data_IF_715499492485
#
_entry.id   IF_715499492485
#
_cell.length_a   1.000
_cell.length_b   1.000
_cell.length_c   1.000
_cell.angle_alpha   90.00
_cell.angle_beta   90.00
_cell.angle_gamma   90.00
#
_symmetry.space_group_name_H-M   'P 1'
#
loop_
_entity.id
_entity.type
_entity.pdbx_description
1 polymer ?
2 non-polymer ?
3 water ?
#
# COMPACT_ATOMS: atom_id res chain seq x y z
N UNK A 1 10.80 21.42 13.16
CA UNK A 1 11.37 20.10 13.53
C UNK A 1 11.07 18.95 12.56
N UNK A 2 11.37 17.73 12.98
CA UNK A 2 11.47 16.64 11.99
C UNK A 2 10.13 16.33 11.32
N UNK A 3 10.13 16.17 10.00
CA UNK A 3 8.90 15.88 9.28
C UNK A 3 9.14 15.03 8.02
N UNK A 4 8.27 14.05 7.77
CA UNK A 4 8.31 13.26 6.52
C UNK A 4 6.91 12.94 6.09
N UNK A 5 6.65 12.99 4.78
CA UNK A 5 5.38 12.66 4.24
C UNK A 5 5.55 11.51 3.28
N UNK A 6 4.62 10.52 3.38
CA UNK A 6 4.65 9.29 2.61
C UNK A 6 3.31 9.07 2.09
N UNK A 7 3.26 8.92 0.75
CA UNK A 7 2.04 8.78 0.12
C UNK A 7 2.00 7.46 -0.54
N UNK A 8 0.88 6.80 -0.42
CA UNK A 8 0.77 5.48 -0.97
C UNK A 8 -0.51 5.43 -1.82
N UNK A 9 -0.39 4.93 -3.04
CA UNK A 9 -1.52 4.72 -4.01
C UNK A 9 -1.48 3.45 -4.82
N UNK A 10 -2.53 2.67 -4.78
CA UNK A 10 -2.77 1.56 -5.69
C UNK A 10 -3.42 2.16 -6.97
N UNK A 11 -2.70 2.06 -8.10
CA UNK A 11 -3.06 2.89 -9.30
C UNK A 11 -3.87 2.12 -10.32
N UNK A 12 -4.03 0.81 -10.15
CA UNK A 12 -4.79 -0.06 -11.03
C UNK A 12 -4.34 0.17 -12.47
N UNK A 13 -3.04 0.15 -12.66
CA UNK A 13 -2.43 0.51 -13.98
C UNK A 13 -1.95 1.92 -13.99
N UNK A 14 -0.65 2.07 -14.00
CA UNK A 14 -0.03 3.33 -13.88
C UNK A 14 -0.24 4.17 -15.18
N UNK A 15 -0.42 3.51 -16.34
CA UNK A 15 -0.70 4.36 -17.52
C UNK A 15 -2.12 4.89 -17.37
N UNK A 16 -3.11 4.04 -17.03
CA UNK A 16 -4.55 4.46 -16.85
C UNK A 16 -4.68 5.57 -15.86
N UNK A 17 -3.89 5.46 -14.79
CA UNK A 17 -3.91 6.44 -13.73
C UNK A 17 -3.24 7.72 -14.11
N UNK A 18 -2.11 7.62 -14.77
CA UNK A 18 -1.44 8.79 -15.28
C UNK A 18 -2.34 9.59 -16.30
N UNK A 19 -3.03 8.87 -17.17
CA UNK A 19 -3.99 9.47 -18.09
C UNK A 19 -5.06 10.24 -17.32
N UNK A 20 -5.31 9.85 -16.06
CA UNK A 20 -6.28 10.55 -15.23
C UNK A 20 -5.72 11.68 -14.40
N UNK A 21 -4.45 12.01 -14.55
CA UNK A 21 -3.89 13.17 -13.83
C UNK A 21 -2.98 12.76 -12.62
N UNK A 22 -2.70 11.46 -12.41
CA UNK A 22 -1.98 10.99 -11.15
C UNK A 22 -0.71 11.70 -10.98
N UNK A 23 0.06 11.78 -12.04
CA UNK A 23 1.40 12.37 -11.90
C UNK A 23 1.44 13.84 -11.59
N UNK A 24 0.55 14.66 -12.18
CA UNK A 24 0.67 16.12 -11.87
C UNK A 24 0.13 16.34 -10.42
N UNK A 25 -0.86 15.53 -10.03
CA UNK A 25 -1.37 15.62 -8.64
C UNK A 25 -0.24 15.23 -7.67
N UNK A 26 0.45 14.12 -7.95
CA UNK A 26 1.61 13.71 -7.05
C UNK A 26 2.67 14.71 -6.98
N UNK A 27 3.02 15.31 -8.14
CA UNK A 27 4.08 16.35 -8.13
C UNK A 27 3.82 17.46 -7.13
N UNK A 28 2.57 17.74 -6.87
CA UNK A 28 2.21 18.86 -6.01
C UNK A 28 2.01 18.51 -4.53
N UNK A 29 2.26 17.27 -4.11
CA UNK A 29 1.79 16.85 -2.77
C UNK A 29 2.81 17.03 -1.69
N UNK A 30 4.00 17.47 -2.09
CA UNK A 30 5.10 17.66 -1.18
C UNK A 30 5.56 16.36 -0.41
N UNK A 31 5.41 15.23 -1.09
CA UNK A 31 5.87 13.92 -0.52
C UNK A 31 7.34 13.70 -0.53
N UNK A 32 7.84 13.11 0.55
CA UNK A 32 9.22 12.62 0.58
C UNK A 32 9.39 11.26 -0.17
N UNK A 33 8.38 10.40 -0.07
CA UNK A 33 8.38 9.08 -0.71
C UNK A 33 7.01 8.84 -1.15
N UNK A 34 6.91 8.31 -2.37
CA UNK A 34 5.68 7.90 -2.91
C UNK A 34 5.79 6.40 -3.27
N UNK A 35 4.80 5.62 -2.86
CA UNK A 35 4.70 4.24 -3.11
C UNK A 35 3.50 3.91 -3.89
N UNK A 36 3.72 3.32 -5.05
CA UNK A 36 2.64 2.91 -5.89
C UNK A 36 2.53 1.41 -5.94
N UNK A 37 1.31 0.92 -6.05
CA UNK A 37 1.09 -0.50 -6.26
C UNK A 37 0.26 -0.73 -7.52
N UNK A 38 0.38 -1.93 -8.07
CA UNK A 38 -0.46 -2.42 -9.20
C UNK A 38 -0.22 -1.54 -10.45
N UNK A 39 1.04 -1.33 -10.79
CA UNK A 39 1.42 -0.47 -11.94
C UNK A 39 1.03 -1.11 -13.29
N UNK A 40 1.01 -2.43 -13.35
CA UNK A 40 0.72 -3.20 -14.55
C UNK A 40 1.72 -2.90 -15.65
N UNK A 41 2.91 -2.45 -15.30
CA UNK A 41 3.89 -2.03 -16.26
C UNK A 41 5.14 -2.90 -16.22
N UNK A 42 5.80 -3.08 -17.35
CA UNK A 42 7.05 -3.80 -17.42
C UNK A 42 8.18 -2.85 -17.12
N UNK A 43 9.40 -3.37 -16.90
CA UNK A 43 10.55 -2.45 -16.69
C UNK A 43 10.72 -1.49 -17.89
N UNK A 44 10.60 -2.03 -19.08
CA UNK A 44 10.68 -1.22 -20.31
C UNK A 44 9.57 -0.16 -20.36
N UNK A 45 8.33 -0.52 -20.01
CA UNK A 45 7.17 0.44 -20.05
C UNK A 45 7.41 1.59 -19.11
N UNK A 46 8.11 1.32 -17.99
CA UNK A 46 8.35 2.36 -16.98
C UNK A 46 9.54 3.18 -17.30
N UNK A 47 10.19 2.81 -18.38
CA UNK A 47 11.29 3.61 -18.91
C UNK A 47 10.72 4.86 -19.70
N UNK A 48 9.40 4.93 -19.91
CA UNK A 48 8.75 6.07 -20.61
C UNK A 48 8.93 7.33 -19.74
N UNK A 49 9.51 8.42 -20.32
CA UNK A 49 9.98 9.57 -19.51
C UNK A 49 8.81 10.30 -18.91
N UNK A 50 7.55 10.11 -19.37
CA UNK A 50 6.47 10.77 -18.75
C UNK A 50 6.11 10.19 -17.34
N UNK A 51 6.73 9.08 -16.91
CA UNK A 51 6.48 8.53 -15.54
C UNK A 51 7.39 9.15 -14.49
N UNK A 52 8.40 9.90 -14.91
CA UNK A 52 9.35 10.52 -14.00
C UNK A 52 8.71 11.74 -13.32
N UNK A 53 9.12 12.03 -12.11
CA UNK A 53 8.61 13.15 -11.37
C UNK A 53 9.77 14.00 -11.08
N UNK A 54 9.66 15.33 -11.28
CA UNK A 54 10.88 16.18 -11.03
C UNK A 54 11.18 16.18 -9.54
N UNK A 55 12.45 16.11 -9.20
CA UNK A 55 12.89 16.08 -7.82
C UNK A 55 12.95 14.66 -7.20
N UNK A 56 12.52 13.64 -7.95
CA UNK A 56 12.39 12.25 -7.42
C UNK A 56 13.20 11.25 -8.23
N UNK A 57 13.87 10.37 -7.52
CA UNK A 57 14.35 9.10 -8.08
C UNK A 57 13.18 8.08 -8.16
N UNK A 58 13.10 7.32 -9.25
CA UNK A 58 12.09 6.30 -9.42
C UNK A 58 12.65 4.85 -9.53
N UNK A 59 12.13 3.95 -8.68
CA UNK A 59 12.52 2.53 -8.68
C UNK A 59 11.28 1.74 -8.92
N UNK A 60 11.39 0.61 -9.60
CA UNK A 60 10.25 -0.23 -9.83
C UNK A 60 10.59 -1.70 -9.88
N UNK A 61 9.57 -2.54 -9.81
CA UNK A 61 9.72 -3.96 -9.93
C UNK A 61 8.53 -4.49 -10.72
N UNK A 62 8.76 -5.27 -11.76
CA UNK A 62 7.65 -5.69 -12.56
C UNK A 62 7.27 -7.13 -12.40
N UNK A 63 6.02 -7.43 -12.68
CA UNK A 63 5.57 -8.79 -12.71
C UNK A 63 6.08 -9.45 -14.02
N UNK A 64 6.35 -10.76 -13.95
CA UNK A 64 6.69 -11.57 -15.14
C UNK A 64 5.78 -11.30 -16.32
N UNK A 65 4.47 -11.40 -16.07
CA UNK A 65 3.45 -10.86 -16.95
C UNK A 65 2.99 -9.59 -16.34
N UNK A 66 3.34 -8.44 -16.94
CA UNK A 66 3.32 -7.15 -16.27
C UNK A 66 1.99 -6.74 -15.74
N UNK A 67 0.93 -7.15 -16.43
CA UNK A 67 -0.42 -6.76 -16.03
C UNK A 67 -0.87 -7.41 -14.74
N UNK A 68 -0.11 -8.39 -14.25
CA UNK A 68 -0.52 -9.17 -13.10
C UNK A 68 -0.04 -8.57 -11.78
N UNK A 69 0.68 -7.46 -11.87
CA UNK A 69 1.25 -6.81 -10.70
C UNK A 69 2.03 -5.60 -11.00
N UNK A 70 3.19 -5.43 -10.36
CA UNK A 70 4.12 -4.33 -10.45
C UNK A 70 3.98 -3.28 -9.37
N UNK A 71 5.08 -2.79 -8.85
CA UNK A 71 5.04 -1.74 -7.84
C UNK A 71 6.17 -0.82 -8.19
N UNK A 72 6.13 0.36 -7.61
CA UNK A 72 7.13 1.41 -7.78
C UNK A 72 7.19 2.34 -6.61
N UNK A 73 8.31 2.99 -6.50
CA UNK A 73 8.66 3.84 -5.38
C UNK A 73 9.49 5.03 -5.87
N UNK A 74 9.01 6.25 -5.57
CA UNK A 74 9.73 7.49 -5.83
C UNK A 74 10.20 8.05 -4.55
N UNK A 75 11.42 8.54 -4.57
CA UNK A 75 12.03 9.09 -3.38
C UNK A 75 12.80 10.38 -3.71
N UNK A 76 12.76 11.40 -2.84
CA UNK A 76 13.53 12.62 -3.08
C UNK A 76 14.97 12.35 -2.77
N UNK A 77 15.23 11.59 -1.73
CA UNK A 77 16.56 11.17 -1.43
C UNK A 77 16.89 9.90 -2.18
N UNK A 78 18.13 9.75 -2.58
CA UNK A 78 18.58 8.56 -3.21
C UNK A 78 18.81 7.47 -2.11
N UNK A 79 18.03 6.41 -2.12
CA UNK A 79 18.19 5.53 -0.99
C UNK A 79 19.52 4.90 -0.96
N UNK A 80 19.90 4.37 0.20
CA UNK A 80 21.14 3.60 0.40
C UNK A 80 21.18 2.35 -0.45
N UNK A 81 20.03 1.68 -0.55
CA UNK A 81 19.91 0.47 -1.30
C UNK A 81 18.44 0.33 -1.63
N UNK A 82 18.16 -0.40 -2.68
CA UNK A 82 16.79 -0.82 -3.04
C UNK A 82 16.80 -2.28 -3.33
N UNK A 83 15.85 -2.99 -2.73
CA UNK A 83 15.69 -4.40 -2.98
C UNK A 83 14.28 -4.74 -3.40
N UNK A 84 14.17 -5.75 -4.20
CA UNK A 84 12.89 -6.21 -4.57
C UNK A 84 12.68 -7.64 -4.21
N UNK A 85 11.43 -7.97 -4.04
CA UNK A 85 10.99 -9.27 -3.76
C UNK A 85 11.05 -9.55 -2.29
N UNK A 86 10.43 -10.63 -1.91
CA UNK A 86 10.36 -11.05 -0.52
C UNK A 86 10.88 -12.48 -0.31
N UNK A 87 11.21 -13.23 -1.37
CA UNK A 87 11.77 -14.60 -1.24
C UNK A 87 10.69 -15.67 -1.27
N UNK A 88 9.50 -15.34 -1.75
CA UNK A 88 8.46 -16.32 -1.97
C UNK A 88 7.71 -15.99 -3.24
N UNK A 89 7.12 -17.02 -3.87
CA UNK A 89 6.68 -16.88 -5.26
C UNK A 89 5.52 -16.00 -5.48
N UNK A 90 4.57 -15.96 -4.56
CA UNK A 90 3.42 -15.13 -4.83
C UNK A 90 3.75 -13.64 -4.74
N UNK A 91 4.92 -13.27 -4.21
CA UNK A 91 5.48 -11.95 -4.33
C UNK A 91 6.42 -11.80 -5.51
N UNK A 92 7.37 -12.69 -5.62
CA UNK A 92 8.52 -12.45 -6.48
C UNK A 92 8.19 -12.58 -8.01
N UNK A 93 7.18 -13.34 -8.33
CA UNK A 93 6.83 -13.56 -9.72
C UNK A 93 5.83 -12.50 -10.19
N UNK A 94 5.43 -11.62 -9.30
CA UNK A 94 4.36 -10.71 -9.55
C UNK A 94 4.72 -9.25 -9.31
N UNK A 95 6.00 -8.98 -9.05
CA UNK A 95 6.54 -7.68 -8.71
C UNK A 95 5.67 -6.97 -7.67
N UNK A 96 5.42 -7.68 -6.58
CA UNK A 96 4.48 -7.17 -5.51
C UNK A 96 5.19 -6.56 -4.35
N UNK A 97 6.48 -6.49 -4.44
CA UNK A 97 7.29 -5.89 -3.37
C UNK A 97 8.58 -5.20 -3.78
N UNK A 98 8.77 -4.00 -3.22
CA UNK A 98 10.00 -3.24 -3.38
C UNK A 98 10.26 -2.37 -2.19
N UNK A 99 11.52 -2.32 -1.77
CA UNK A 99 11.91 -1.63 -0.58
C UNK A 99 13.07 -0.71 -0.81
N UNK A 100 13.01 0.46 -0.24
CA UNK A 100 14.11 1.49 -0.20
C UNK A 100 14.60 1.58 1.23
N UNK A 101 15.92 1.50 1.40
CA UNK A 101 16.56 1.62 2.69
C UNK A 101 17.16 2.97 2.94
N UNK A 102 16.78 3.54 4.08
CA UNK A 102 17.26 4.81 4.53
C UNK A 102 17.96 4.62 5.88
N UNK A 103 18.41 5.71 6.49
CA UNK A 103 19.05 5.58 7.82
C UNK A 103 17.92 5.20 8.83
N UNK A 104 18.13 4.03 9.45
CA UNK A 104 17.29 3.50 10.54
C UNK A 104 15.94 2.94 10.08
N UNK A 105 15.48 3.32 8.89
CA UNK A 105 14.13 2.96 8.46
C UNK A 105 14.19 2.58 6.96
N UNK A 106 13.47 1.57 6.58
CA UNK A 106 13.19 1.22 5.21
C UNK A 106 11.72 1.49 4.92
N UNK A 107 11.42 1.94 3.68
CA UNK A 107 10.05 2.18 3.25
C UNK A 107 9.78 1.33 2.03
N UNK A 108 8.69 0.58 2.05
CA UNK A 108 8.37 -0.35 1.03
C UNK A 108 6.99 -0.15 0.46
N UNK A 109 6.84 -0.71 -0.74
CA UNK A 109 5.58 -0.77 -1.42
C UNK A 109 5.25 -2.27 -1.57
N UNK A 110 4.00 -2.61 -1.29
CA UNK A 110 3.54 -3.95 -1.19
C UNK A 110 2.17 -4.06 -1.73
N UNK A 111 2.04 -5.09 -2.53
CA UNK A 111 0.77 -5.39 -3.16
C UNK A 111 0.37 -6.84 -2.96
N UNK A 112 -0.86 -7.03 -2.51
CA UNK A 112 -1.51 -8.30 -2.47
C UNK A 112 -2.46 -8.55 -3.67
N UNK A 113 -2.66 -9.82 -3.98
CA UNK A 113 -3.81 -10.18 -4.81
C UNK A 113 -5.13 -9.84 -4.09
N UNK A 114 -6.15 -9.48 -4.85
CA UNK A 114 -7.44 -9.08 -4.25
C UNK A 114 -8.27 -10.28 -3.83
N UNK A 115 -8.09 -11.37 -4.56
CA UNK A 115 -8.79 -12.59 -4.30
C UNK A 115 -10.25 -12.50 -4.73
N UNK A 116 -10.53 -11.60 -5.63
CA UNK A 116 -11.91 -11.30 -6.06
C UNK A 116 -12.47 -12.02 -7.30
N UNK A 117 -11.69 -12.89 -7.95
CA UNK A 117 -12.18 -13.52 -9.22
C UNK A 117 -12.19 -15.03 -9.13
N UNK A 118 -12.71 -15.52 -8.02
CA UNK A 118 -12.87 -16.93 -7.81
C UNK A 118 -11.92 -17.53 -6.84
N UNK A 119 -12.19 -18.81 -6.56
CA UNK A 119 -11.44 -19.62 -5.62
C UNK A 119 -9.97 -19.77 -5.94
N UNK A 120 -9.56 -19.78 -7.20
CA UNK A 120 -8.14 -19.88 -7.42
C UNK A 120 -7.44 -18.58 -6.93
N UNK A 121 -7.99 -17.44 -7.28
CA UNK A 121 -7.39 -16.17 -6.91
C UNK A 121 -7.34 -16.00 -5.36
N UNK A 122 -8.32 -16.54 -4.64
CA UNK A 122 -8.41 -16.42 -3.16
C UNK A 122 -7.40 -17.32 -2.51
N UNK A 123 -7.22 -18.55 -3.04
CA UNK A 123 -6.07 -19.44 -2.69
C UNK A 123 -4.69 -18.77 -2.79
N UNK A 124 -4.49 -18.06 -3.88
CA UNK A 124 -3.26 -17.35 -4.10
C UNK A 124 -3.16 -16.23 -3.03
N UNK A 125 -4.26 -15.49 -2.78
CA UNK A 125 -4.23 -14.42 -1.76
C UNK A 125 -3.93 -14.98 -0.39
N UNK A 126 -4.57 -16.07 0.01
CA UNK A 126 -4.28 -16.72 1.34
C UNK A 126 -2.86 -17.20 1.48
N UNK A 127 -2.28 -17.71 0.39
CA UNK A 127 -0.93 -18.17 0.43
C UNK A 127 0.07 -17.01 0.60
N UNK A 128 -0.18 -15.91 -0.09
CA UNK A 128 0.61 -14.70 0.05
C UNK A 128 0.53 -14.26 1.54
N UNK A 129 -0.68 -14.22 2.10
CA UNK A 129 -0.90 -13.75 3.45
C UNK A 129 -0.08 -14.57 4.39
N UNK A 130 -0.20 -15.91 4.27
CA UNK A 130 0.55 -16.79 5.15
C UNK A 130 2.04 -16.70 5.02
N UNK A 131 2.54 -16.62 3.79
CA UNK A 131 3.95 -16.35 3.58
C UNK A 131 4.42 -14.97 4.09
N UNK A 132 3.56 -13.97 4.01
CA UNK A 132 3.92 -12.67 4.53
C UNK A 132 3.95 -12.64 6.07
N UNK A 133 3.03 -13.39 6.70
CA UNK A 133 3.05 -13.51 8.16
C UNK A 133 4.40 -14.09 8.60
N UNK A 134 4.79 -15.15 7.95
CA UNK A 134 6.09 -15.81 8.20
C UNK A 134 7.29 -14.84 8.06
N UNK A 135 7.33 -14.09 6.96
CA UNK A 135 8.31 -13.02 6.78
C UNK A 135 8.27 -12.02 7.93
N UNK A 136 7.08 -11.52 8.30
CA UNK A 136 7.04 -10.50 9.35
C UNK A 136 7.49 -11.13 10.70
N UNK A 137 7.15 -12.40 10.95
CA UNK A 137 7.54 -12.99 12.24
C UNK A 137 9.08 -13.02 12.39
N UNK A 138 9.77 -13.32 11.33
CA UNK A 138 11.25 -13.12 11.34
C UNK A 138 11.72 -11.66 11.35
N UNK A 139 11.12 -10.86 10.54
CA UNK A 139 11.67 -9.50 10.32
C UNK A 139 11.54 -8.61 11.55
N UNK A 140 10.53 -8.87 12.36
CA UNK A 140 10.30 -8.08 13.57
C UNK A 140 11.48 -8.16 14.54
N UNK A 141 12.34 -9.17 14.38
CA UNK A 141 13.55 -9.27 15.21
C UNK A 141 14.72 -8.36 14.75
N UNK A 142 14.61 -7.76 13.58
CA UNK A 142 15.64 -6.82 13.13
C UNK A 142 15.54 -5.50 13.84
N UNK A 143 16.62 -4.78 13.91
CA UNK A 143 16.58 -3.52 14.64
C UNK A 143 16.02 -2.33 13.78
N UNK A 144 16.09 -2.43 12.50
CA UNK A 144 15.65 -1.27 11.76
C UNK A 144 14.11 -1.19 11.76
N UNK A 145 13.61 0.01 11.56
CA UNK A 145 12.17 0.26 11.41
C UNK A 145 11.76 0.09 9.94
N UNK A 146 10.50 -0.29 9.71
CA UNK A 146 9.90 -0.51 8.39
C UNK A 146 8.57 0.12 8.35
N UNK A 147 8.33 0.80 7.21
CA UNK A 147 7.02 1.29 6.85
C UNK A 147 6.59 0.60 5.57
N UNK A 148 5.64 -0.32 5.68
CA UNK A 148 5.14 -1.07 4.59
C UNK A 148 3.90 -0.36 4.08
N UNK A 149 4.04 0.26 2.90
CA UNK A 149 2.92 0.86 2.20
C UNK A 149 2.16 -0.18 1.43
N UNK A 150 1.07 -0.64 1.99
CA UNK A 150 0.54 -1.92 1.60
C UNK A 150 -0.87 -1.76 1.09
N UNK A 151 -1.13 -2.37 -0.04
CA UNK A 151 -2.45 -2.44 -0.62
C UNK A 151 -2.86 -3.85 -0.41
N UNK A 152 -3.60 -4.10 0.67
CA UNK A 152 -3.81 -5.48 1.20
C UNK A 152 -5.07 -6.19 0.79
N UNK A 153 -6.05 -5.45 0.27
CA UNK A 153 -7.34 -6.07 -0.07
C UNK A 153 -8.03 -6.75 1.11
N UNK A 154 -7.77 -6.20 2.27
CA UNK A 154 -8.37 -6.70 3.54
C UNK A 154 -8.66 -5.50 4.43
N UNK A 155 -9.88 -5.52 5.00
CA UNK A 155 -10.34 -4.47 5.92
C UNK A 155 -10.36 -5.16 7.27
N UNK A 156 -9.85 -4.48 8.27
CA UNK A 156 -9.60 -5.15 9.55
C UNK A 156 -10.82 -5.29 10.49
N UNK A 157 -11.46 -4.19 10.78
CA UNK A 157 -12.50 -4.08 11.78
C UNK A 157 -13.81 -3.56 11.15
N UNK A 158 -14.91 -3.58 11.92
CA UNK A 158 -16.25 -3.26 11.37
C UNK A 158 -16.20 -1.84 10.80
N UNK A 159 -15.51 -0.94 11.47
CA UNK A 159 -15.45 0.49 11.05
C UNK A 159 -14.65 0.73 9.75
N UNK A 160 -13.91 -0.27 9.31
CA UNK A 160 -13.13 -0.20 8.08
C UNK A 160 -13.96 -0.60 6.83
N UNK A 161 -15.26 -0.90 7.00
CA UNK A 161 -16.12 -1.24 5.86
C UNK A 161 -17.51 -0.63 6.05
N UNK A 162 -18.23 -0.42 4.95
CA UNK A 162 -19.59 0.13 5.03
C UNK A 162 -20.44 -1.07 4.87
N UNK A 163 -21.33 -1.28 5.83
CA UNK A 163 -22.23 -2.49 5.91
C UNK A 163 -21.48 -3.76 6.13
N UNK A 164 -20.92 -3.87 7.33
CA UNK A 164 -20.12 -4.99 7.68
C UNK A 164 -20.87 -6.28 7.59
N UNK A 165 -22.17 -6.29 7.86
CA UNK A 165 -22.92 -7.56 7.83
C UNK A 165 -22.94 -8.20 6.44
N UNK A 166 -23.03 -7.40 5.41
CA UNK A 166 -22.99 -8.02 4.06
C UNK A 166 -21.57 -8.29 3.58
N UNK A 167 -20.63 -7.46 4.02
CA UNK A 167 -19.23 -7.65 3.62
C UNK A 167 -18.59 -8.96 4.12
N UNK A 168 -19.12 -9.53 5.21
CA UNK A 168 -18.48 -10.64 5.90
C UNK A 168 -18.36 -11.88 5.07
N UNK A 169 -19.13 -11.93 3.99
CA UNK A 169 -19.19 -13.09 3.11
C UNK A 169 -18.36 -12.87 1.86
N UNK A 170 -17.77 -11.67 1.69
CA UNK A 170 -16.99 -11.32 0.46
C UNK A 170 -15.48 -11.16 0.76
N UNK A 171 -14.62 -11.60 -0.18
CA UNK A 171 -13.15 -11.36 -0.06
C UNK A 171 -12.90 -9.92 0.25
N UNK A 172 -12.12 -9.65 1.31
CA UNK A 172 -11.92 -8.31 1.83
C UNK A 172 -12.34 -8.21 3.29
N UNK A 173 -13.25 -9.07 3.73
CA UNK A 173 -13.73 -9.06 5.15
C UNK A 173 -14.11 -10.44 5.59
N UNK A 174 -13.45 -11.44 5.02
CA UNK A 174 -13.67 -12.77 5.48
C UNK A 174 -12.99 -12.94 6.82
N UNK A 175 -13.51 -13.88 7.59
CA UNK A 175 -13.06 -14.09 8.96
C UNK A 175 -11.55 -14.44 9.01
N UNK A 176 -11.09 -15.35 8.15
CA UNK A 176 -9.64 -15.62 8.17
C UNK A 176 -8.80 -14.40 7.69
N UNK A 177 -9.39 -13.49 6.90
CA UNK A 177 -8.67 -12.28 6.47
C UNK A 177 -8.57 -11.28 7.64
N UNK A 178 -9.66 -11.08 8.34
CA UNK A 178 -9.60 -10.24 9.54
C UNK A 178 -8.68 -10.83 10.56
N UNK A 179 -8.71 -12.15 10.72
CA UNK A 179 -7.80 -12.82 11.67
C UNK A 179 -6.33 -12.59 11.34
N UNK A 180 -6.01 -12.58 10.08
CA UNK A 180 -4.60 -12.35 9.60
C UNK A 180 -4.11 -10.96 10.08
N UNK A 181 -4.97 -9.96 9.92
CA UNK A 181 -4.61 -8.60 10.36
C UNK A 181 -4.64 -8.49 11.89
N UNK A 182 -5.55 -9.21 12.53
CA UNK A 182 -5.45 -9.25 14.00
C UNK A 182 -4.05 -9.77 14.47
N UNK A 183 -3.50 -10.77 13.77
CA UNK A 183 -2.18 -11.27 14.06
C UNK A 183 -1.12 -10.25 13.78
N UNK A 184 -1.21 -9.60 12.61
CA UNK A 184 -0.19 -8.57 12.24
C UNK A 184 -0.14 -7.46 13.29
N UNK A 185 -1.32 -6.89 13.60
CA UNK A 185 -1.41 -5.71 14.48
C UNK A 185 -1.48 -6.11 15.98
N UNK A 186 -1.68 -7.39 16.28
CA UNK A 186 -1.78 -7.87 17.65
C UNK A 186 -0.53 -8.60 18.01
N UNK A 187 -0.54 -9.95 17.95
CA UNK A 187 0.60 -10.69 18.43
C UNK A 187 1.97 -10.26 17.83
N UNK A 188 1.98 -9.99 16.54
CA UNK A 188 3.25 -9.54 15.88
C UNK A 188 3.65 -8.09 16.18
N UNK A 189 2.75 -7.29 16.76
CA UNK A 189 3.13 -5.99 17.31
C UNK A 189 3.26 -4.84 16.32
N UNK A 190 2.88 -5.04 15.06
CA UNK A 190 2.87 -3.95 14.10
C UNK A 190 1.72 -2.97 14.37
N UNK A 191 1.88 -1.76 13.87
CA UNK A 191 0.92 -0.67 13.97
C UNK A 191 0.33 -0.29 12.64
N UNK A 192 -0.93 0.08 12.76
CA UNK A 192 -1.73 0.63 11.61
C UNK A 192 -1.66 2.16 11.70
N UNK A 193 -0.87 2.75 10.82
CA UNK A 193 -0.54 4.17 10.89
C UNK A 193 -1.80 5.05 11.05
N UNK A 194 -2.81 4.86 10.27
CA UNK A 194 -3.98 5.71 10.35
C UNK A 194 -4.65 5.56 11.78
N UNK A 195 -4.72 4.34 12.25
CA UNK A 195 -5.28 4.07 13.60
C UNK A 195 -4.43 4.57 14.76
N UNK A 196 -3.19 4.97 14.53
CA UNK A 196 -2.48 5.60 15.60
C UNK A 196 -2.94 7.06 15.76
N UNK A 197 -3.64 7.61 14.78
CA UNK A 197 -4.09 9.01 14.93
C UNK A 197 -5.56 9.24 14.74
N UNK A 198 -6.31 8.25 14.36
CA UNK A 198 -7.72 8.39 14.22
C UNK A 198 -8.48 7.11 14.51
N UNK A 199 -9.47 7.24 15.36
CA UNK A 199 -10.41 6.15 15.61
C UNK A 199 -11.73 6.44 14.98
N UNK A 200 -11.82 7.35 14.02
CA UNK A 200 -13.14 7.59 13.36
C UNK A 200 -13.36 6.70 12.23
N UNK A 201 -14.62 6.37 12.03
CA UNK A 201 -15.10 5.57 10.91
C UNK A 201 -15.17 6.40 9.63
N UNK A 202 -15.87 5.82 8.68
CA UNK A 202 -16.12 6.39 7.36
C UNK A 202 -14.86 6.81 6.62
N UNK A 203 -13.70 6.16 6.90
CA UNK A 203 -12.46 6.45 6.20
C UNK A 203 -12.13 5.21 5.42
N UNK A 204 -12.43 5.22 4.10
CA UNK A 204 -12.24 4.07 3.23
C UNK A 204 -11.17 4.34 2.12
N UNK A 205 -10.71 3.29 1.43
CA UNK A 205 -9.65 3.53 0.41
C UNK A 205 -9.95 2.80 -0.89
N UNK A 206 -10.96 1.98 -0.94
CA UNK A 206 -11.36 1.28 -2.14
C UNK A 206 -12.87 1.15 -2.26
N UNK A 207 -13.35 1.30 -3.51
CA UNK A 207 -14.77 1.21 -3.86
C UNK A 207 -14.91 0.41 -5.12
N UNK A 208 -15.85 -0.57 -5.16
CA UNK A 208 -16.15 -1.25 -6.43
C UNK A 208 -16.48 -0.18 -7.47
N UNK A 209 -16.30 -0.54 -8.73
CA UNK A 209 -16.41 0.38 -9.82
C UNK A 209 -17.88 0.48 -10.36
N UNK A 210 -18.70 1.31 -9.70
CA UNK A 210 -20.13 1.48 -9.99
C UNK A 210 -20.54 2.83 -9.39
N UNK A 211 -21.52 3.52 -9.99
CA UNK A 211 -21.97 4.84 -9.52
C UNK A 211 -22.69 4.76 -8.18
N UNK A 212 -23.27 3.60 -7.90
CA UNK A 212 -24.03 3.35 -6.70
C UNK A 212 -23.09 3.19 -5.49
N UNK A 213 -22.01 2.41 -5.66
CA UNK A 213 -20.93 2.40 -4.67
C UNK A 213 -20.38 3.79 -4.41
N UNK A 214 -20.25 4.63 -5.45
CA UNK A 214 -19.66 5.96 -5.30
C UNK A 214 -20.63 6.90 -4.57
N UNK A 215 -21.93 6.85 -4.92
CA UNK A 215 -22.90 7.81 -4.33
C UNK A 215 -23.16 7.51 -2.85
N UNK A 216 -23.42 6.22 -2.55
CA UNK A 216 -23.64 5.72 -1.17
C UNK A 216 -22.35 5.49 -0.31
N UNK A 217 -21.13 5.77 -0.83
CA UNK A 217 -19.83 5.45 -0.12
C UNK A 217 -19.72 4.00 0.38
N UNK A 218 -19.93 3.03 -0.51
CA UNK A 218 -19.82 1.62 -0.15
C UNK A 218 -18.32 1.18 -0.27
N UNK A 219 -17.55 1.77 0.63
CA UNK A 219 -16.10 1.69 0.64
C UNK A 219 -15.57 0.65 1.67
N UNK A 220 -14.32 0.28 1.46
CA UNK A 220 -13.53 -0.62 2.32
C UNK A 220 -12.15 0.03 2.55
N UNK A 221 -11.61 -0.02 3.79
CA UNK A 221 -10.23 0.46 3.99
C UNK A 221 -9.29 -0.72 3.76
N UNK A 222 -8.68 -0.74 2.59
CA UNK A 222 -7.79 -1.80 2.10
C UNK A 222 -6.28 -1.38 2.07
N UNK A 223 -5.96 -0.10 2.23
CA UNK A 223 -4.69 0.46 2.06
C UNK A 223 -4.21 0.98 3.37
N UNK A 224 -2.97 0.61 3.71
CA UNK A 224 -2.37 0.89 5.02
C UNK A 224 -0.94 1.29 4.87
N UNK A 225 -0.41 1.93 5.92
CA UNK A 225 1.02 2.03 6.15
C UNK A 225 1.21 1.30 7.45
N UNK A 226 1.75 0.10 7.31
CA UNK A 226 1.97 -0.81 8.43
C UNK A 226 3.36 -0.55 8.95
N UNK A 227 3.40 -0.33 10.23
CA UNK A 227 4.59 0.16 10.90
C UNK A 227 5.22 -0.81 11.90
N UNK A 228 6.52 -0.82 11.92
CA UNK A 228 7.24 -1.39 13.05
C UNK A 228 6.89 -0.61 14.31
N UNK A 229 6.94 -1.25 15.49
CA UNK A 229 6.43 -0.58 16.71
C UNK A 229 7.29 0.61 17.09
N UNK A 230 8.54 0.64 16.68
CA UNK A 230 9.36 1.83 16.98
C UNK A 230 8.81 3.09 16.34
N UNK A 231 7.96 2.96 15.31
CA UNK A 231 7.46 4.20 14.64
C UNK A 231 6.09 4.62 15.12
N UNK A 232 5.49 3.86 16.03
CA UNK A 232 4.10 4.12 16.32
C UNK A 232 3.70 5.46 16.95
N UNK A 233 4.66 6.09 17.66
CA UNK A 233 4.47 7.37 18.32
C UNK A 233 4.89 8.53 17.42
N UNK A 234 5.39 8.23 16.20
CA UNK A 234 5.85 9.24 15.27
C UNK A 234 4.81 9.62 14.28
N UNK A 235 3.63 9.00 14.30
CA UNK A 235 2.64 9.39 13.32
C UNK A 235 1.98 10.72 13.69
N UNK A 236 1.88 11.62 12.72
CA UNK A 236 1.26 12.97 12.94
C UNK A 236 -0.13 13.05 12.35
N UNK A 237 -0.28 12.71 11.08
CA UNK A 237 -1.57 12.74 10.44
C UNK A 237 -1.66 11.71 9.40
N UNK A 238 -2.90 11.33 9.12
CA UNK A 238 -3.19 10.37 8.11
C UNK A 238 -4.52 10.64 7.50
N UNK A 239 -4.57 10.54 6.17
CA UNK A 239 -5.77 10.88 5.40
C UNK A 239 -5.92 10.09 4.17
N UNK A 240 -7.16 9.72 3.94
CA UNK A 240 -7.59 9.02 2.82
C UNK A 240 -8.67 9.90 2.04
N UNK A 241 -8.20 10.88 1.32
CA UNK A 241 -9.17 11.77 0.59
C UNK A 241 -9.98 11.02 -0.46
N UNK A 242 -11.28 11.28 -0.49
CA UNK A 242 -12.18 10.68 -1.47
C UNK A 242 -11.91 11.13 -2.93
N UNK A 243 -11.31 12.32 -3.06
CA UNK A 243 -11.02 12.93 -4.33
C UNK A 243 -9.76 13.66 -4.12
N UNK A 244 -8.97 13.86 -5.20
CA UNK A 244 -9.23 13.26 -6.50
C UNK A 244 -8.83 11.79 -6.44
N UNK A 245 -9.31 10.95 -7.35
CA UNK A 245 -8.61 9.72 -7.59
C UNK A 245 -8.51 9.18 -9.01
N UNK A 246 -7.69 8.14 -9.12
CA UNK A 246 -7.02 7.74 -10.36
C UNK A 246 -7.20 6.30 -10.64
N UNK A 247 -8.03 5.72 -9.82
CA UNK A 247 -8.18 4.29 -9.78
C UNK A 247 -9.31 3.98 -8.85
N UNK A 248 -9.55 2.69 -8.64
CA UNK A 248 -10.55 2.30 -7.62
C UNK A 248 -10.13 2.63 -6.16
N UNK A 249 -8.88 3.09 -5.96
CA UNK A 249 -8.34 3.28 -4.60
C UNK A 249 -8.14 4.72 -4.34
N UNK A 250 -8.36 5.17 -3.09
CA UNK A 250 -7.87 6.51 -2.67
C UNK A 250 -6.42 6.49 -2.30
N UNK A 251 -5.73 7.60 -2.49
CA UNK A 251 -4.38 7.75 -1.95
C UNK A 251 -4.42 7.83 -0.46
N UNK A 252 -3.34 7.35 0.16
CA UNK A 252 -3.18 7.40 1.62
C UNK A 252 -2.03 8.24 1.86
N UNK A 253 -2.24 9.35 2.57
CA UNK A 253 -1.17 10.29 2.82
C UNK A 253 -0.88 10.33 4.33
N UNK A 254 0.35 10.04 4.72
CA UNK A 254 0.69 9.93 6.14
C UNK A 254 1.90 10.80 6.37
N UNK A 255 1.78 11.70 7.35
CA UNK A 255 2.92 12.49 7.83
C UNK A 255 3.38 11.95 9.16
N UNK A 256 4.67 12.02 9.34
CA UNK A 256 5.40 11.46 10.46
C UNK A 256 6.32 12.53 10.97
N UNK A 257 6.54 12.53 12.29
CA UNK A 257 7.58 13.37 12.97
C UNK A 257 8.97 12.80 12.92
N UNK A 258 9.46 12.57 11.74
CA UNK A 258 10.71 11.88 11.57
C UNK A 258 11.40 12.56 10.39
N UNK A 259 12.70 12.80 10.51
CA UNK A 259 13.48 13.41 9.43
C UNK A 259 14.21 12.31 8.67
N UNK A 260 13.69 12.00 7.51
CA UNK A 260 14.31 11.01 6.68
C UNK A 260 15.70 11.42 6.29
N UNK A 261 16.66 10.51 6.36
CA UNK A 261 17.98 10.77 5.77
C UNK A 261 18.64 9.50 5.28
N UNK A 262 19.81 9.54 4.61
CA UNK A 262 20.53 8.31 4.18
C UNK A 262 21.88 8.05 4.84
#
# INVERSE_FOLDING_TARGET
>A
GPAMRIISVNVNGIQAAAERGLLSWLQAQNADVICLQDTRASAFDLDDPSFQLDGYFLYACDAELPEQGGVALYSRLQPKAVISGLGFETADRYGRYLQADFDKVSIATLLLPSGQSGDESLNQKFKFMDDFTHYLSKQRRKRREYIYCGSLYVAHQKMDVKNWRECQQMPGFLAPERAWLDEVFGNLGYADALREVSREGDQFSWWPDSEQAEMLNLGWRFDYQVLTPGLRRFVRNAKLPRQPRFSQHAPLIVDYDWQLSI
#
